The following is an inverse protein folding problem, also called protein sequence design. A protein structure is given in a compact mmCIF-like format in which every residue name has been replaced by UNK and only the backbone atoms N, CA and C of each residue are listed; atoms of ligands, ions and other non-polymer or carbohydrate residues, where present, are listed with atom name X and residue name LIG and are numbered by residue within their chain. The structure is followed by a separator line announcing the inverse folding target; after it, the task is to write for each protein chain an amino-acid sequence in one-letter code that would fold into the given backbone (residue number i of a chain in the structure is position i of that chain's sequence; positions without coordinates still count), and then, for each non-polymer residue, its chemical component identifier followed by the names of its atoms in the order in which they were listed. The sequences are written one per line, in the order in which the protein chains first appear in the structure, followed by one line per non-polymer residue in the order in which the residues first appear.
data_IF_423731758089
#
_entry.id   IF_423731758089
#
_cell.length_a   1.000
_cell.length_b   1.000
_cell.length_c   1.000
_cell.angle_alpha   90.00
_cell.angle_beta   90.00
_cell.angle_gamma   90.00
#
_symmetry.space_group_name_H-M   'P 1'
#
loop_
_entity.id
_entity.type
_entity.pdbx_description
1 polymer ?
#
# COMPACT_ATOMS: atom_id res chain seq x y z
N UNK A 1 -17.15 -19.77 0.91
CA UNK A 1 -16.86 -18.55 1.82
C UNK A 1 -17.08 -17.31 1.39
N UNK A 2 -17.39 -16.08 1.46
CA UNK A 2 -17.37 -15.15 0.99
C UNK A 2 -16.86 -13.92 2.18
N UNK A 3 -15.39 -13.59 1.56
CA UNK A 3 -14.88 -12.65 2.64
C UNK A 3 -14.66 -11.32 1.74
N UNK A 4 -15.20 -10.73 2.84
CA UNK A 4 -15.36 -9.04 2.62
C UNK A 4 -14.28 -8.23 3.33
N UNK A 5 -13.86 -7.37 2.43
CA UNK A 5 -12.50 -6.53 2.95
C UNK A 5 -12.66 -5.20 2.95
N UNK A 6 -11.94 -4.12 3.75
CA UNK A 6 -11.81 -2.72 3.67
C UNK A 6 -10.69 -3.33 3.24
N UNK A 7 -9.75 -1.76 1.95
CA UNK A 7 -8.51 -1.41 1.86
C UNK A 7 -8.50 -0.05 2.40
N UNK A 8 -7.77 0.27 3.85
CA UNK A 8 -6.74 1.49 3.80
C UNK A 8 -5.77 1.77 3.15
N UNK A 9 -6.12 3.01 2.19
CA UNK A 9 -4.96 3.15 1.29
C UNK A 9 -4.56 4.36 1.58
N UNK A 10 -2.93 4.03 1.77
CA UNK A 10 -2.25 5.93 1.61
C UNK A 10 -2.52 7.25 0.61
N UNK A 11 -2.68 6.36 -0.87
CA UNK A 11 -2.87 7.53 -1.69
C UNK A 11 -3.46 6.69 -2.84
N UNK A 12 -5.03 7.05 -3.65
CA UNK A 12 -5.64 6.84 -4.34
C UNK A 12 -5.07 5.65 -5.43
N UNK A 13 -3.45 5.94 -5.66
CA UNK A 13 -3.33 4.95 -7.04
C UNK A 13 -2.88 2.96 -6.42
N UNK A 14 -3.05 3.39 -4.80
CA UNK A 14 -2.79 1.89 -3.87
C UNK A 14 -4.37 1.16 -4.22
N UNK A 15 -5.49 1.62 -4.49
CA UNK A 15 -6.60 1.05 -4.72
C UNK A 15 -6.83 -0.26 -6.02
N UNK A 16 -5.04 -0.45 -6.52
CA UNK A 16 -4.76 -1.76 -7.48
C UNK A 16 -4.19 -2.97 -6.57
N UNK A 17 -4.12 -2.44 -5.73
CA UNK A 17 -3.85 -3.89 -4.60
C UNK A 17 -5.13 -4.62 -4.21
N UNK A 18 -6.58 -3.97 -4.30
CA UNK A 18 -7.71 -4.64 -3.84
C UNK A 18 -7.95 -5.71 -5.09
N UNK A 19 -7.27 -5.42 -5.83
CA UNK A 19 -7.13 -6.81 -7.26
C UNK A 19 -5.98 -8.15 -6.65
N UNK A 20 -5.10 -8.11 -6.16
CA UNK A 20 -4.23 -8.69 -5.45
C UNK A 20 -4.86 -9.14 -4.35
N UNK A 21 -5.02 -8.55 -3.51
CA UNK A 21 -5.85 -9.05 -2.13
C UNK A 21 -6.44 -10.31 -2.18
N UNK A 22 -7.80 -9.70 -3.36
CA UNK A 22 -9.18 -10.47 -3.55
C UNK A 22 -8.35 -11.99 -4.20
N UNK A 23 -7.48 -11.89 -5.40
CA UNK A 23 -6.94 -13.14 -6.07
C UNK A 23 -6.30 -14.24 -4.60
N UNK A 24 -5.57 -13.31 -3.74
CA UNK A 24 -4.69 -14.13 -2.72
C UNK A 24 -5.49 -14.26 -1.54
N UNK A 25 -7.01 -13.78 -1.22
CA UNK A 25 -7.97 -14.37 -0.37
C UNK A 25 -8.56 -15.62 -0.96
N UNK A 26 -8.84 -15.45 -2.37
CA UNK A 26 -9.64 -16.64 -3.23
C UNK A 26 -8.15 -18.09 -3.66
N UNK A 27 -7.02 -17.54 -3.15
CA UNK A 27 -6.51 -18.75 -3.80
C UNK A 27 -5.82 -19.76 -2.48
N UNK A 28 -6.18 -18.83 -1.50
CA UNK A 28 -6.24 -19.36 0.50
C UNK A 28 -7.50 -19.85 0.57
N UNK A 29 -8.46 -20.37 -0.42
CA UNK A 29 -9.62 -20.70 0.39
C UNK A 29 -10.97 -19.90 0.21
N UNK A 30 -11.00 -18.63 0.13
CA UNK A 30 -12.36 -17.88 -0.08
C UNK A 30 -12.70 -18.11 -1.59
N UNK A 31 -14.31 -18.85 -1.38
CA UNK A 31 -14.95 -18.70 -2.79
C UNK A 31 -15.05 -17.97 -3.41
N UNK A 32 -14.83 -16.37 -2.67
CA UNK A 32 -15.10 -15.11 -3.27
C UNK A 32 -14.26 -14.70 -2.33
N UNK A 33 -13.44 -12.77 -2.88
CA UNK A 33 -13.34 -12.15 -1.77
C UNK A 33 -13.99 -10.38 -2.99
N UNK A 34 -14.29 -9.86 -1.77
CA UNK A 34 -15.37 -8.42 -1.87
C UNK A 34 -14.59 -7.57 -1.08
N UNK A 35 -13.93 -7.01 -2.31
CA UNK A 35 -12.55 -5.50 -1.72
C UNK A 35 -13.29 -4.07 -1.93
N UNK A 36 -13.54 -3.17 -0.99
CA UNK A 36 -13.63 -2.01 -0.93
C UNK A 36 -12.40 -1.15 -0.65
N UNK A 37 -12.44 0.09 -1.38
CA UNK A 37 -11.04 1.02 -1.11
C UNK A 37 -11.27 2.29 -0.60
N UNK A 38 -10.49 2.42 0.11
CA UNK A 38 -10.70 3.79 0.84
C UNK A 38 -9.49 4.76 1.50
N UNK A 39 -9.69 5.92 0.96
CA UNK A 39 -8.25 7.10 0.77
C UNK A 39 -8.64 8.10 1.04
N UNK A 40 -8.18 9.02 2.05
CA UNK A 40 -8.45 10.15 2.23
C UNK A 40 -7.49 11.01 2.89
N UNK A 41 -7.45 12.62 2.89
CA UNK A 41 -5.62 13.34 3.39
C UNK A 41 -6.12 13.44 4.67
N UNK A 42 -6.61 12.64 5.67
CA UNK A 42 -6.46 13.01 6.82
C UNK A 42 -5.12 11.86 7.62
N UNK A 43 -5.05 12.00 9.10
CA UNK A 43 -4.67 11.10 9.81
C UNK A 43 -5.16 9.61 9.34
N UNK A 44 -3.85 8.94 9.94
CA UNK A 44 -4.01 7.63 9.58
C UNK A 44 -5.77 6.80 10.58
N UNK A 45 -5.94 7.37 11.68
CA UNK A 45 -6.39 6.96 12.82
C UNK A 45 -8.45 7.60 11.95
N UNK A 46 -7.63 8.92 11.46
CA UNK A 46 -9.30 8.86 11.06
C UNK A 46 -9.85 8.83 9.88
N UNK A 47 -8.70 8.33 9.01
CA UNK A 47 -9.16 7.35 7.40
C UNK A 47 -9.52 6.17 7.83
N UNK A 48 -8.95 5.46 8.82
CA UNK A 48 -9.55 3.83 9.25
C UNK A 48 -11.04 3.99 9.43
N UNK A 49 -11.01 5.01 10.77
CA UNK A 49 -12.82 5.55 10.75
C UNK A 49 -13.43 6.09 9.86
N UNK A 50 -13.29 6.82 8.79
CA UNK A 50 -13.93 7.28 8.05
C UNK A 50 -14.33 6.10 7.23
N UNK A 51 -13.44 4.97 6.76
CA UNK A 51 -13.50 3.98 6.13
C UNK A 51 -14.34 2.92 6.82
N UNK A 52 -14.65 2.75 7.91
CA UNK A 52 -15.77 1.86 8.58
C UNK A 52 -16.81 2.61 8.60
N UNK A 53 -17.15 3.60 9.10
CA UNK A 53 -18.08 4.63 9.33
C UNK A 53 -18.80 4.76 8.02
N UNK A 54 -18.17 4.73 6.92
CA UNK A 54 -18.70 4.67 5.15
C UNK A 54 -19.70 3.17 4.90
N UNK A 55 -19.40 2.05 5.58
CA UNK A 55 -20.12 1.01 5.47
C UNK A 55 -21.45 0.97 6.07
N UNK A 56 -22.21 0.20 5.39
CA UNK A 56 -23.55 -0.39 6.12
C UNK A 56 -23.21 -1.97 6.46
N UNK A 57 -22.22 -2.06 6.19
CA UNK A 57 -21.92 -3.92 7.38
C UNK A 57 -20.34 -3.38 7.70
N UNK A 58 -20.18 -3.97 8.11
CA UNK A 58 -18.34 -4.26 8.96
C UNK A 58 -17.56 -5.29 8.27
N UNK A 59 -16.84 -4.91 7.51
CA UNK A 59 -15.54 -5.82 6.63
C UNK A 59 -15.18 -6.97 7.60
N UNK A 60 -14.68 -8.49 7.18
CA UNK A 60 -15.09 -9.21 7.60
C UNK A 60 -13.38 -9.53 8.39
N UNK A 61 -12.58 -8.60 7.25
CA UNK A 61 -10.68 -8.11 7.52
C UNK A 61 -10.83 -6.85 6.69
N UNK A 62 -9.62 -5.97 7.70
CA UNK A 62 -9.24 -4.95 7.52
C UNK A 62 -7.98 -5.05 6.65
N UNK A 63 -7.52 -4.18 5.62
CA UNK A 63 -6.31 -4.12 4.87
C UNK A 63 -6.14 -2.63 5.38
N UNK A 64 -4.54 -2.28 5.97
CA UNK A 64 -3.97 -0.80 5.81
C UNK A 64 -2.61 -0.86 5.31
N UNK A 65 -2.53 -0.34 4.03
CA UNK A 65 -1.44 0.45 3.39
C UNK A 65 -0.85 1.25 4.37
N UNK A 66 0.36 1.51 4.20
CA UNK A 66 1.35 2.56 4.73
C UNK A 66 2.70 2.61 3.71
N UNK A 67 3.31 3.15 3.24
CA UNK A 67 4.19 3.78 2.20
C UNK A 67 5.29 3.46 3.46
N UNK A 68 6.76 3.17 2.85
CA UNK A 68 7.81 3.14 3.89
C UNK A 68 8.17 4.86 3.40
N UNK A 69 8.91 5.27 4.82
CA UNK A 69 8.92 6.97 4.38
C UNK A 69 10.20 6.79 3.40
N UNK A 70 10.29 8.11 2.31
CA UNK A 70 11.64 7.93 1.35
C UNK A 70 12.79 8.15 1.58
N UNK A 71 13.02 7.72 2.89
CA UNK A 71 14.59 8.20 3.15
C UNK A 71 15.05 6.56 3.53
N UNK A 72 15.69 6.14 2.45
CA UNK A 72 16.34 4.84 2.49
C UNK A 72 16.60 3.75 3.72
N UNK A 73 15.58 3.50 4.21
CA UNK A 73 15.97 2.80 5.60
C UNK A 73 14.23 1.43 5.70
N UNK A 74 14.02 1.02 4.17
CA UNK A 74 13.59 -0.33 4.37
C UNK A 74 14.16 -1.05 5.62
N UNK A 75 14.19 -0.83 6.66
CA UNK A 75 15.06 -1.73 7.76
C UNK A 75 13.69 -2.69 8.26
N UNK A 76 13.82 -3.25 8.54
CA UNK A 76 12.81 -4.00 10.12
C UNK A 76 12.39 -3.52 11.18
N UNK A 77 12.96 -2.79 11.31
CA UNK A 77 12.66 -0.89 12.87
C UNK A 77 11.54 -0.26 11.60
N UNK A 78 11.51 -0.29 9.98
CA UNK A 78 11.02 0.61 9.48
C UNK A 78 9.91 0.29 9.73
N UNK A 79 9.62 -1.19 9.53
CA UNK A 79 7.84 -2.29 9.10
C UNK A 79 7.75 -2.04 10.70
N UNK A 80 8.02 -2.37 11.71
CA UNK A 80 7.95 -2.43 12.94
C UNK A 80 7.11 -1.07 12.99
N UNK A 81 7.90 0.67 13.20
CA UNK A 81 7.01 1.37 13.00
C UNK A 81 5.63 1.50 12.35
N UNK A 82 5.72 1.31 11.25
CA UNK A 82 4.37 0.94 10.36
C UNK A 82 3.80 0.40 11.30
N UNK A 83 3.88 -1.07 11.49
CA UNK A 83 2.71 -1.84 11.81
C UNK A 83 2.37 -1.56 13.44
N UNK A 84 3.42 -0.89 14.02
CA UNK A 84 2.82 0.39 15.11
C UNK A 84 1.86 1.22 14.67
N UNK A 85 1.94 1.70 14.22
CA UNK A 85 1.30 3.28 13.38
C UNK A 85 -0.71 2.55 13.32
N UNK A 86 -0.48 1.31 12.46
CA UNK A 86 -1.62 0.93 11.87
C UNK A 86 -2.46 0.12 13.17
N UNK A 87 -1.63 -0.21 13.81
CA UNK A 87 -2.18 -1.12 15.22
C UNK A 87 -2.62 0.34 16.13
N UNK A 88 -1.73 0.80 16.51
CA UNK A 88 -2.81 2.01 17.09
C UNK A 88 -3.91 3.09 16.62
N UNK A 89 -4.14 2.88 14.88
CA UNK A 89 -4.73 3.63 14.23
C UNK A 89 -6.31 2.35 14.83
N UNK A 90 -6.06 1.70 14.28
CA UNK A 90 -7.19 0.27 14.41
C UNK A 90 -8.03 -0.18 15.63
N UNK A 91 -6.52 -0.11 16.47
CA UNK A 91 -7.18 0.07 18.23
C UNK A 91 -7.70 1.24 18.73
N UNK A 92 -7.50 2.22 18.07
CA UNK A 92 -8.27 3.49 18.51
C UNK A 92 -9.62 3.80 18.15
N UNK A 93 -10.07 2.85 16.93
CA UNK A 93 -11.36 2.83 16.54
C UNK A 93 -12.07 1.64 17.10
N UNK A 94 -11.40 0.90 17.94
CA UNK A 94 -12.61 -0.19 18.61
C UNK A 94 -12.47 -1.23 16.86
N UNK A 95 -11.87 -1.51 16.40
CA UNK A 95 -12.58 -2.61 15.28
C UNK A 95 -12.44 -3.74 15.62
N UNK A 96 -13.06 -4.70 15.86
CA UNK A 96 -13.51 -6.28 16.57
C UNK A 96 -12.97 -7.20 15.51
N UNK A 97 -12.69 -6.71 13.92
CA UNK A 97 -12.43 -7.69 13.57
C UNK A 97 -10.68 -7.92 13.35
N UNK A 98 -9.86 -9.11 12.48
CA UNK A 98 -8.48 -9.23 12.11
C UNK A 98 -8.46 -8.56 11.21
N UNK A 99 -7.03 -7.98 11.39
CA UNK A 99 -7.04 -6.74 10.43
C UNK A 99 -4.74 -6.90 9.89
N UNK A 100 -4.84 -6.75 8.83
CA UNK A 100 -3.55 -6.63 8.43
C UNK A 100 -2.91 -5.52 7.91
N UNK A 101 -1.23 -5.55 8.07
CA UNK A 101 -0.40 -4.05 7.76
C UNK A 101 -0.24 -4.44 6.40
N UNK A 102 -0.32 -3.20 5.32
CA UNK A 102 0.50 -3.86 3.67
C UNK A 102 1.24 -2.40 3.90
N UNK A 103 2.87 -2.91 4.22
CA UNK A 103 3.91 -2.11 4.21
C UNK A 103 5.20 -2.69 2.76
N UNK A 104 5.32 -1.92 1.78
CA UNK A 104 6.45 -1.83 0.74
C UNK A 104 8.15 -2.05 1.43
N UNK A 105 8.35 -3.24 1.65
CA UNK A 105 9.49 -3.82 1.93
C UNK A 105 10.88 -3.54 0.96
N UNK A 106 10.42 -2.60 0.02
CA UNK A 106 11.51 -1.85 -1.13
C UNK A 106 10.61 -0.98 -1.77
N UNK A 107 10.61 0.14 -2.05
CA UNK A 107 10.40 1.43 -3.45
C UNK A 107 11.12 0.34 -4.45
N UNK A 108 10.01 -0.29 -5.39
CA UNK A 108 10.73 -0.40 -6.24
C UNK A 108 10.58 0.73 -7.83
N UNK A 109 11.96 0.75 -8.21
CA UNK A 109 11.99 2.19 -9.10
C UNK A 109 11.39 2.72 -9.86
N UNK A 110 9.91 2.40 -9.71
CA UNK A 110 9.03 2.91 -10.66
C UNK A 110 8.74 4.45 -10.45
N UNK A 111 9.07 4.72 -9.42
CA UNK A 111 8.63 6.41 -8.71
C UNK A 111 10.56 7.01 -9.21
N UNK A 112 11.30 6.33 -9.20
CA UNK A 112 12.96 7.10 -9.75
C UNK A 112 12.85 7.27 -11.30
N UNK A 113 12.10 6.21 -12.19
CA UNK A 113 11.78 6.24 -14.10
C UNK A 113 10.64 7.05 -13.84
N UNK A 114 10.07 7.81 -13.40
CA UNK A 114 9.51 9.05 -13.55
C UNK A 114 9.64 10.41 -13.64
N UNK A 115 10.84 10.71 -13.14
CA UNK A 115 11.43 11.96 -12.94
C UNK A 115 12.77 12.23 -13.43
N UNK A 116 13.04 10.82 -14.49
CA UNK A 116 14.43 11.27 -15.07
C UNK A 116 14.50 11.34 -16.35
N UNK A 117 13.48 11.45 -17.28
CA UNK A 117 12.91 11.60 -18.66
C UNK A 117 13.77 12.81 -19.52
N UNK A 118 14.53 13.66 -18.33
CA UNK A 118 14.86 14.77 -19.74
C UNK A 118 17.02 14.43 -19.85
N UNK A 119 17.57 13.28 -19.38
CA UNK A 119 19.18 13.49 -19.42
C UNK A 119 19.71 12.23 -19.54
N UNK A 120 19.40 11.34 -20.70
CA UNK A 120 20.33 10.85 -21.51
C UNK A 120 20.02 10.45 -22.67
N UNK A 121 20.51 11.62 -23.56
CA UNK A 121 21.11 10.41 -24.82
C UNK A 121 21.72 11.91 -25.33
N UNK A 122 23.28 12.07 -24.93
CA UNK A 122 24.39 12.13 -25.92
C UNK A 122 25.83 12.03 -25.61
N UNK A 123 26.35 10.91 -25.47
CA UNK A 123 27.64 10.39 -25.55
C UNK A 123 27.89 9.27 -26.25
N UNK A 124 27.89 9.61 -27.93
CA UNK A 124 28.25 8.51 -28.90
C UNK A 124 29.98 9.30 -29.10
N UNK A 125 31.16 8.57 -28.52
CA UNK A 125 32.17 8.63 -28.66
C UNK A 125 32.69 8.49 -30.25
N UNK A 126 33.25 8.72 -31.11
CA UNK A 126 34.34 8.16 -31.95
C UNK A 126 35.49 8.16 -31.98
N UNK A 127 36.18 7.63 -31.30
CA UNK A 127 37.62 7.78 -31.43
C UNK A 127 38.13 6.43 -32.89
N UNK A 128 38.96 7.36 -33.93
CA UNK A 128 39.53 6.86 -34.86
C UNK A 128 40.73 7.41 -35.85
N UNK A 129 41.93 6.75 -35.28
CA UNK A 129 43.66 7.33 -35.93
C UNK A 129 43.64 8.17 -37.06
N UNK A 130 44.09 8.66 -36.90
CA UNK A 130 45.52 9.49 -37.35
C UNK A 130 46.11 8.76 -38.56
N UNK A 131 46.75 8.66 -39.90
CA UNK A 131 47.69 9.35 -39.88
C UNK A 131 47.22 10.45 -40.48
#
# INVERSE_FOLDING_TARGET
MIVRFLLICEEASDGVLVHHIQRFLIQHGATKAEGITFHSGTALTNKVREGLEGLSVLPDLLFVHRDADHRRNTSVASAEKRYAEIKDAVQSVNYGNPYVGIFPVYMTEAKENLGNGERMYHNEGSNLGAP
#
